data_IF_985616247704
#
_entry.id   IF_985616247704
#
_cell.length_a   1.000
_cell.length_b   1.000
_cell.length_c   1.000
_cell.angle_alpha   90.00
_cell.angle_beta   90.00
_cell.angle_gamma   90.00
#
_symmetry.space_group_name_H-M   'P 1'
#
loop_
_entity.id
_entity.type
_entity.pdbx_description
1 polymer ?
#
# COMPACT_ATOMS: atom_id res chain seq x y z
N UNK A 1 -50.86 -3.65 16.72
CA UNK A 1 -51.21 -4.59 17.65
C UNK A 1 -50.02 -5.62 17.34
N UNK A 2 -48.92 -4.93 18.92
CA UNK A 2 -47.81 -6.27 19.45
C UNK A 2 -48.46 -7.59 19.99
N UNK A 3 -48.56 -8.52 19.07
CA UNK A 3 -48.74 -9.77 19.71
C UNK A 3 -48.06 -9.89 20.95
N UNK A 4 -48.64 -9.37 22.28
CA UNK A 4 -47.11 -10.45 23.60
C UNK A 4 -48.21 -10.44 24.63
N UNK A 5 -47.83 -11.65 25.31
CA UNK A 5 -48.84 -12.23 26.08
C UNK A 5 -48.29 -11.50 27.67
N UNK A 6 -49.98 -11.49 28.17
CA UNK A 6 -50.04 -11.04 29.31
C UNK A 6 -49.27 -11.09 30.62
N UNK A 7 -48.47 -12.18 30.57
CA UNK A 7 -47.46 -12.54 31.60
C UNK A 7 -46.36 -11.93 30.82
N UNK A 8 -45.62 -12.05 29.90
CA UNK A 8 -44.45 -11.10 29.37
C UNK A 8 -44.57 -9.88 29.58
N UNK A 9 -45.76 -9.26 29.74
CA UNK A 9 -45.78 -7.99 30.28
C UNK A 9 -45.63 -7.56 31.57
N UNK A 10 -45.91 -8.67 32.51
CA UNK A 10 -45.49 -9.33 33.84
C UNK A 10 -44.17 -8.84 34.31
N UNK A 11 -43.61 -9.83 33.62
CA UNK A 11 -42.16 -10.33 34.03
C UNK A 11 -41.55 -8.92 33.33
N UNK A 12 -41.78 -8.37 32.53
CA UNK A 12 -40.90 -6.84 31.97
C UNK A 12 -41.51 -6.37 33.02
N UNK A 13 -42.32 -6.22 33.51
CA UNK A 13 -42.82 -4.74 34.34
C UNK A 13 -41.85 -5.03 36.01
N UNK A 14 -41.78 -6.92 36.46
CA UNK A 14 -40.71 -7.19 37.52
C UNK A 14 -39.70 -6.65 37.10
N UNK A 15 -39.27 -7.32 36.31
CA UNK A 15 -37.78 -6.75 36.03
C UNK A 15 -37.66 -5.55 36.15
N UNK A 16 -38.02 -4.67 35.15
CA UNK A 16 -37.93 -3.15 35.23
C UNK A 16 -37.63 -2.86 36.79
N UNK A 17 -39.29 -3.34 37.53
CA UNK A 17 -38.59 -2.85 39.06
C UNK A 17 -37.80 -2.90 39.96
N UNK A 18 -37.22 -3.98 39.78
CA UNK A 18 -35.92 -4.39 39.80
C UNK A 18 -34.65 -4.01 39.81
N UNK A 19 -34.41 -4.38 38.13
CA UNK A 19 -33.07 -3.84 37.71
C UNK A 19 -33.18 -2.52 36.85
N UNK A 20 -34.11 -1.65 37.25
CA UNK A 20 -34.20 -0.71 36.32
C UNK A 20 -34.28 -0.63 34.94
N UNK A 21 -33.72 0.55 34.22
CA UNK A 21 -33.57 0.50 32.69
C UNK A 21 -32.66 -0.73 32.39
N UNK A 22 -31.64 -1.63 32.91
CA UNK A 22 -31.01 -2.57 32.88
C UNK A 22 -31.59 -3.58 32.17
N UNK A 23 -33.11 -4.17 32.52
CA UNK A 23 -33.63 -4.84 32.71
C UNK A 23 -34.52 -4.61 31.28
N UNK A 24 -34.26 -3.92 30.28
CA UNK A 24 -34.87 -3.66 29.06
C UNK A 24 -33.95 -3.62 28.18
N UNK A 25 -32.88 -4.26 28.02
CA UNK A 25 -31.79 -4.91 27.45
C UNK A 25 -31.25 -6.23 27.34
N UNK A 26 -31.54 -7.21 25.84
CA UNK A 26 -31.59 -9.04 26.10
C UNK A 26 -30.57 -8.73 27.02
N UNK A 27 -30.68 -9.95 28.30
CA UNK A 27 -29.86 -10.85 29.32
C UNK A 27 -29.51 -11.55 28.35
N UNK A 28 -28.16 -11.24 27.44
CA UNK A 28 -27.85 -12.68 26.25
C UNK A 28 -27.20 -13.50 27.31
N UNK A 29 -28.08 -14.38 27.43
CA UNK A 29 -27.53 -15.93 28.12
C UNK A 29 -26.73 -16.69 26.91
N UNK A 30 -25.72 -16.90 26.77
CA UNK A 30 -24.68 -18.01 26.48
C UNK A 30 -25.09 -18.07 25.17
N UNK A 31 -24.13 -17.85 24.30
CA UNK A 31 -23.85 -18.69 23.24
C UNK A 31 -23.19 -19.91 22.97
N UNK A 32 -23.37 -20.87 21.80
CA UNK A 32 -23.15 -21.86 21.63
C UNK A 32 -21.48 -22.35 22.55
N UNK A 33 -21.28 -23.17 23.48
CA UNK A 33 -20.29 -23.12 23.92
C UNK A 33 -18.78 -23.13 22.94
N UNK A 34 -17.90 -22.36 23.46
CA UNK A 34 -16.70 -22.76 22.13
C UNK A 34 -16.36 -23.94 22.22
N UNK A 35 -16.71 -24.41 21.12
CA UNK A 35 -16.29 -25.61 20.64
C UNK A 35 -14.86 -26.27 20.70
N UNK A 36 -13.56 -25.25 20.22
CA UNK A 36 -12.38 -25.42 20.72
C UNK A 36 -11.53 -25.04 22.31
N UNK A 37 -10.99 -25.51 22.72
CA UNK A 37 -10.02 -25.58 24.00
C UNK A 37 -9.08 -24.58 23.25
N UNK A 38 -8.74 -24.15 24.98
CA UNK A 38 -7.21 -23.35 24.36
C UNK A 38 -5.67 -23.61 23.74
N UNK A 39 -6.07 -24.47 24.17
CA UNK A 39 -4.53 -25.73 23.59
C UNK A 39 -5.00 -25.97 21.97
N UNK A 40 -6.13 -26.44 21.90
CA UNK A 40 -6.55 -26.81 19.84
C UNK A 40 -6.42 -25.21 19.72
N UNK A 41 -7.13 -23.92 19.87
CA UNK A 41 -6.49 -22.87 19.32
C UNK A 41 -5.19 -22.73 19.36
N UNK A 42 -4.20 -22.59 20.12
CA UNK A 42 -3.17 -22.38 19.87
C UNK A 42 -2.01 -23.32 18.65
N UNK A 43 -2.71 -24.57 18.63
CA UNK A 43 -2.08 -25.36 17.99
C UNK A 43 -2.44 -25.01 16.33
N UNK A 44 -3.93 -24.69 16.09
CA UNK A 44 -4.56 -24.14 14.59
C UNK A 44 -3.47 -23.30 14.63
N UNK A 45 -3.91 -22.85 15.39
CA UNK A 45 -2.80 -20.80 15.14
C UNK A 45 -1.15 -21.12 14.44
N UNK A 46 -0.75 -22.17 15.22
CA UNK A 46 0.99 -22.56 14.95
C UNK A 46 1.13 -23.29 13.48
N UNK A 47 0.51 -24.49 13.56
CA UNK A 47 0.10 -24.89 12.42
C UNK A 47 -0.01 -23.88 10.96
N UNK A 48 -0.94 -22.97 11.10
CA UNK A 48 -1.45 -22.17 10.09
C UNK A 48 -0.48 -21.16 10.31
N UNK A 49 0.75 -21.01 11.05
CA UNK A 49 1.48 -19.93 10.70
C UNK A 49 2.84 -20.59 9.82
N UNK A 50 2.85 -21.84 10.35
CA UNK A 50 4.11 -22.62 9.46
C UNK A 50 3.91 -22.96 8.22
N UNK A 51 5.05 -23.31 7.21
CA UNK A 51 4.74 -23.97 5.62
C UNK A 51 4.13 -25.23 5.78
N UNK A 52 3.32 -25.68 4.50
CA UNK A 52 2.58 -26.59 4.43
C UNK A 52 4.13 -27.82 4.27
N UNK A 53 5.09 -27.17 3.57
CA UNK A 53 6.45 -28.11 3.06
C UNK A 53 6.93 -28.68 4.26
N UNK A 54 6.67 -28.03 5.94
CA UNK A 54 7.88 -28.41 7.41
C UNK A 54 6.48 -29.09 7.48
N UNK A 55 5.48 -29.49 7.36
CA UNK A 55 4.72 -30.75 7.68
C UNK A 55 4.82 -31.79 6.28
N UNK A 56 6.03 -32.21 5.68
CA UNK A 56 5.87 -32.92 4.34
C UNK A 56 5.21 -32.66 3.53
N UNK A 57 4.24 -31.86 3.18
CA UNK A 57 3.58 -31.58 2.07
C UNK A 57 3.99 -30.76 0.89
N UNK A 58 3.79 -31.62 -0.31
CA UNK A 58 3.92 -30.79 -1.56
C UNK A 58 3.40 -29.51 -1.97
N UNK A 59 2.86 -28.93 -0.95
CA UNK A 59 2.11 -27.62 -1.10
C UNK A 59 2.90 -26.24 -0.52
N UNK A 60 3.20 -24.97 -1.32
CA UNK A 60 4.02 -23.75 -0.46
C UNK A 60 2.79 -23.44 -0.03
N UNK A 61 1.48 -23.26 0.37
CA UNK A 61 0.80 -21.94 1.15
C UNK A 61 -0.27 -22.99 1.54
N UNK A 62 -0.92 -23.13 2.76
CA UNK A 62 -2.62 -23.36 3.28
C UNK A 62 -3.72 -22.69 2.34
N UNK A 63 -4.33 -23.42 2.34
CA UNK A 63 -5.67 -23.21 1.74
C UNK A 63 -6.40 -23.28 3.33
N UNK A 64 -8.11 -22.83 3.68
CA UNK A 64 -8.76 -22.94 4.72
C UNK A 64 -9.34 -24.23 4.55
N UNK A 65 -9.47 -24.94 3.38
CA UNK A 65 -9.85 -26.57 2.99
C UNK A 65 -8.46 -27.17 3.38
N UNK A 66 -7.49 -27.08 2.86
CA UNK A 66 -6.03 -27.63 3.12
C UNK A 66 -5.79 -27.85 4.64
N UNK A 67 -5.94 -26.68 5.56
CA UNK A 67 -5.66 -26.65 6.85
C UNK A 67 -6.31 -27.09 7.86
N UNK A 68 -7.72 -27.28 7.47
CA UNK A 68 -8.76 -28.18 7.85
C UNK A 68 -9.02 -29.54 7.79
N UNK A 69 -8.07 -29.72 6.90
CA UNK A 69 -8.03 -31.71 6.64
C UNK A 69 -6.81 -31.81 6.74
N UNK A 70 -5.87 -30.97 7.14
CA UNK A 70 -4.47 -31.37 8.12
C UNK A 70 -4.67 -31.77 9.72
N UNK A 71 -5.43 -30.69 9.95
CA UNK A 71 -5.87 -29.97 11.47
C UNK A 71 -6.68 -31.42 11.72
N UNK A 72 -7.63 -32.35 10.94
CA UNK A 72 -8.62 -32.97 11.26
C UNK A 72 -7.64 -34.33 11.30
N UNK A 73 -6.88 -34.70 10.00
CA UNK A 73 -5.61 -35.85 9.95
C UNK A 73 -4.79 -36.01 11.24
N UNK A 74 -4.05 -35.04 11.22
CA UNK A 74 -3.11 -35.04 12.43
C UNK A 74 -3.62 -35.49 13.90
N UNK A 75 -5.11 -35.37 13.91
CA UNK A 75 -5.75 -35.40 15.17
C UNK A 75 -6.07 -34.04 16.22
N UNK A 76 -5.96 -32.36 15.89
CA UNK A 76 -5.66 -31.95 16.06
C UNK A 76 -7.13 -31.25 16.71
N UNK A 77 -8.12 -31.54 16.19
CA UNK A 77 -9.61 -31.47 16.00
C UNK A 77 -10.29 -32.56 15.54
N UNK A 78 -11.28 -32.97 15.97
CA UNK A 78 -12.29 -34.11 15.83
C UNK A 78 -12.83 -33.55 13.99
N UNK A 79 -13.46 -32.22 14.53
CA UNK A 79 -14.05 -32.09 12.86
C UNK A 79 -13.78 -30.26 12.97
N UNK A 80 -13.67 -29.83 11.61
CA UNK A 80 -13.52 -28.31 11.90
C UNK A 80 -14.21 -27.72 10.36
N UNK A 81 -15.21 -26.55 10.43
CA UNK A 81 -15.79 -26.17 8.86
C UNK A 81 -14.67 -24.96 8.91
N UNK A 82 -14.97 -24.95 7.44
CA UNK A 82 -13.71 -23.93 6.72
C UNK A 82 -14.12 -22.10 7.33
N UNK A 83 -15.49 -21.88 7.65
CA UNK A 83 -15.82 -20.70 8.33
C UNK A 83 -15.46 -20.50 9.63
N UNK A 84 -15.36 -21.77 10.11
CA UNK A 84 -15.22 -21.79 11.85
C UNK A 84 -13.70 -21.80 12.02
N UNK A 85 -13.02 -22.53 11.02
CA UNK A 85 -11.50 -22.18 11.17
C UNK A 85 -11.09 -20.66 10.68
N UNK A 86 -11.82 -19.64 9.40
CA UNK A 86 -11.47 -18.62 9.06
C UNK A 86 -12.15 -17.38 10.30
N UNK A 87 -12.92 -17.61 11.16
CA UNK A 87 -13.50 -16.77 12.04
C UNK A 87 -12.27 -16.88 13.35
N UNK A 88 -11.90 -18.31 13.51
CA UNK A 88 -10.99 -18.67 14.77
C UNK A 88 -9.23 -18.15 14.36
N UNK A 89 -8.96 -18.43 12.80
CA UNK A 89 -7.83 -17.51 12.90
C UNK A 89 -8.14 -16.26 12.65
N UNK A 90 -9.00 -15.09 12.53
CA UNK A 90 -9.25 -13.81 12.73
C UNK A 90 -9.20 -13.49 13.99
N UNK A 91 -10.05 -13.97 15.08
CA UNK A 91 -9.76 -14.01 16.42
C UNK A 91 -8.38 -14.10 16.88
N UNK A 92 -8.07 -14.99 16.38
CA UNK A 92 -6.62 -15.06 17.28
C UNK A 92 -5.23 -13.64 16.14
N UNK A 93 -5.80 -13.19 15.25
CA UNK A 93 -5.23 -12.18 14.83
C UNK A 93 -4.10 -12.76 13.26
N UNK A 94 -4.69 -13.81 13.16
CA UNK A 94 -3.90 -14.26 12.09
C UNK A 94 -5.03 -14.17 10.18
N UNK A 95 -4.35 -14.11 9.65
CA UNK A 95 -5.20 -13.85 8.42
C UNK A 95 -4.29 -14.30 7.27
N UNK A 96 -4.81 -14.12 5.74
CA UNK A 96 -4.04 -15.12 4.37
C UNK A 96 -3.63 -13.48 4.05
N UNK A 97 -1.92 -13.93 4.35
CA UNK A 97 -1.23 -12.23 3.30
C UNK A 97 -0.45 -12.97 2.56
N UNK A 98 0.15 -12.08 1.47
CA UNK A 98 0.88 -12.29 0.50
C UNK A 98 2.48 -12.12 1.29
N UNK A 99 2.99 -13.21 1.05
CA UNK A 99 4.97 -13.46 1.45
C UNK A 99 5.26 -12.06 1.08
N UNK A 100 5.86 -11.47 1.95
CA UNK A 100 6.64 -10.63 1.05
C UNK A 100 8.38 -10.91 1.28
N UNK A 101 9.27 -10.11 0.44
CA UNK A 101 10.33 -10.37 -0.05
C UNK A 101 11.25 -9.19 0.70
N UNK A 102 12.23 -9.90 2.02
CA UNK A 102 12.92 -8.83 2.93
C UNK A 102 14.59 -8.69 1.83
N UNK A 103 15.00 -7.20 1.60
CA UNK A 103 15.98 -7.16 1.08
C UNK A 103 16.83 -6.41 2.18
N UNK A 104 17.94 -7.16 2.44
CA UNK A 104 19.68 -6.84 3.31
C UNK A 104 20.14 -6.09 2.47
N UNK A 105 20.09 -4.42 3.46
CA UNK A 105 21.47 -4.08 2.11
C UNK A 105 22.92 -4.59 2.72
N UNK A 106 23.59 -4.40 2.10
CA UNK A 106 25.44 -4.47 2.05
C UNK A 106 26.03 -3.10 2.03
N UNK A 107 25.26 -2.01 2.15
CA UNK A 107 25.97 -0.68 1.81
C UNK A 107 26.75 -0.28 2.83
N UNK A 108 28.22 -0.11 2.79
CA UNK A 108 29.02 0.15 4.08
C UNK A 108 28.83 1.50 4.38
N UNK A 109 27.96 2.16 3.70
CA UNK A 109 27.45 3.80 4.51
C UNK A 109 26.51 3.75 4.81
N UNK A 110 25.44 2.83 4.98
CA UNK A 110 24.06 2.33 5.54
C UNK A 110 23.46 2.91 6.47
N UNK A 111 24.62 3.00 7.86
CA UNK A 111 24.07 3.43 9.10
C UNK A 111 24.08 5.29 9.00
N UNK A 112 25.03 5.44 8.12
CA UNK A 112 25.19 7.34 8.11
C UNK A 112 24.23 7.93 7.05
N UNK A 113 23.66 6.92 6.07
CA UNK A 113 23.09 7.71 4.94
C UNK A 113 21.80 7.27 5.21
N UNK A 114 21.02 6.38 5.99
CA UNK A 114 19.71 6.13 6.58
C UNK A 114 19.77 7.29 8.14
N UNK A 115 20.67 7.59 8.71
CA UNK A 115 20.75 8.93 9.70
C UNK A 115 20.31 10.15 9.26
N UNK A 116 21.05 9.98 7.98
CA UNK A 116 20.60 11.78 7.46
C UNK A 116 19.70 11.78 6.48
N UNK A 117 18.87 10.50 6.18
CA UNK A 117 17.48 10.55 5.52
C UNK A 117 16.25 10.85 6.61
N UNK A 118 16.58 9.75 7.77
CA UNK A 118 15.76 9.93 8.82
C UNK A 118 15.56 11.65 9.55
N UNK A 119 16.77 12.27 9.85
CA UNK A 119 17.28 13.65 9.90
C UNK A 119 16.13 14.01 9.30
N UNK A 120 16.38 14.17 8.18
CA UNK A 120 15.66 15.27 6.35
C UNK A 120 14.27 15.34 6.96
N UNK A 121 13.95 13.99 7.27
CA UNK A 121 12.57 13.54 7.48
C UNK A 121 12.04 14.00 9.00
N UNK A 122 12.94 14.38 10.20
CA UNK A 122 12.21 14.54 11.43
C UNK A 122 12.10 16.40 10.72
N UNK A 123 13.45 16.75 10.07
CA UNK A 123 13.23 18.28 9.33
C UNK A 123 11.89 18.51 9.01
N UNK A 124 11.36 18.13 7.85
CA UNK A 124 9.73 17.94 6.93
C UNK A 124 8.81 17.96 7.70
N UNK A 125 8.77 16.75 8.77
CA UNK A 125 7.77 16.65 9.96
C UNK A 125 7.34 17.83 10.81
N UNK A 126 8.41 18.70 10.76
CA UNK A 126 8.77 19.35 11.72
C UNK A 126 8.77 19.08 13.25
N UNK A 127 9.58 17.76 13.84
CA UNK A 127 9.73 17.44 14.58
C UNK A 127 11.44 18.15 15.15
N UNK A 128 12.20 18.58 14.17
CA UNK A 128 13.42 19.18 14.36
C UNK A 128 13.41 20.48 14.13
N UNK A 129 14.12 21.80 14.82
CA UNK A 129 14.34 22.71 13.85
C UNK A 129 15.06 22.78 13.06
N UNK A 130 15.08 23.27 12.18
CA UNK A 130 16.55 23.04 10.96
C UNK A 130 17.36 24.20 11.86
N UNK A 131 18.92 23.57 11.73
CA UNK A 131 19.91 24.49 11.82
C UNK A 131 19.94 25.38 10.47
N UNK A 132 21.43 26.68 10.69
CA UNK A 132 21.78 27.15 10.18
C UNK A 132 22.48 26.26 8.71
N UNK A 133 21.92 26.64 7.84
CA UNK A 133 22.13 25.63 6.57
C UNK A 133 21.89 24.27 6.46
N UNK A 134 21.10 23.73 7.05
CA UNK A 134 20.16 22.71 6.99
C UNK A 134 19.09 23.10 6.07
N UNK A 135 18.49 21.88 5.25
CA UNK A 135 17.77 22.18 4.01
C UNK A 135 16.30 22.55 4.86
N UNK A 136 15.34 23.84 4.10
CA UNK A 136 14.00 23.84 4.60
C UNK A 136 12.74 23.68 4.23
N UNK A 137 13.22 22.69 2.60
CA UNK A 137 12.49 22.02 2.09
C UNK A 137 13.21 21.06 1.68
N UNK A 138 12.14 19.53 1.85
CA UNK A 138 12.42 17.79 1.19
C UNK A 138 11.89 17.39 0.72
N UNK A 139 12.66 17.20 -0.55
CA UNK A 139 11.70 16.06 -1.69
C UNK A 139 12.48 14.96 -1.41
N UNK A 140 11.26 13.95 -1.73
CA UNK A 140 11.31 12.38 -1.88
C UNK A 140 10.91 12.36 -3.13
N UNK A 141 12.19 12.07 -4.27
CA UNK A 141 12.15 11.67 -5.47
C UNK A 141 12.43 10.12 -5.72
N UNK A 142 11.65 10.01 -7.22
CA UNK A 142 12.33 8.26 -7.76
C UNK A 142 11.37 8.31 -9.02
N UNK A 143 11.04 7.59 -9.87
CA UNK A 143 10.88 7.00 -10.78
C UNK A 143 10.32 5.40 -11.07
N UNK A 144 8.69 6.46 -11.38
CA UNK A 144 8.01 5.37 -12.00
C UNK A 144 7.85 4.36 -13.09
N UNK A 145 8.14 3.01 -13.61
CA UNK A 145 7.88 2.87 -14.56
C UNK A 145 8.91 1.64 -14.58
N UNK A 146 8.63 0.49 -15.61
CA UNK A 146 8.47 1.08 -16.89
C UNK A 146 6.65 1.33 -17.14
N UNK A 147 6.53 2.10 -17.82
CA UNK A 147 4.94 2.79 -18.43
C UNK A 147 4.99 2.28 -19.52
N UNK A 148 4.26 0.92 -19.70
CA UNK A 148 3.82 0.10 -20.64
C UNK A 148 2.36 0.88 -21.29
N UNK A 149 2.08 0.59 -22.71
CA UNK A 149 0.64 0.23 -23.15
C UNK A 149 0.07 -0.97 -22.93
N UNK A 150 -0.40 -1.26 -21.84
CA UNK A 150 -0.88 -2.78 -21.02
C UNK A 150 -2.06 -2.56 -20.87
N UNK A 151 -2.89 -3.61 -20.97
CA UNK A 151 -4.08 -3.68 -19.74
C UNK A 151 -3.83 -3.97 -18.96
N UNK A 152 -4.25 -2.91 -17.68
CA UNK A 152 -4.25 -3.38 -16.51
C UNK A 152 -5.37 -4.24 -15.57
N UNK A 153 -4.78 -5.24 -15.42
CA UNK A 153 -6.24 -6.14 -14.04
C UNK A 153 -6.55 -4.93 -13.09
N UNK A 154 -7.56 -4.85 -12.86
CA UNK A 154 -7.89 -3.55 -11.71
C UNK A 154 -9.85 -4.23 -11.30
N UNK A 155 -10.13 -3.38 -10.42
CA UNK A 155 -11.85 -3.74 -10.29
C UNK A 155 -12.95 -2.32 -10.40
N UNK A 156 -13.94 -3.26 -10.74
CA UNK A 156 -15.12 -2.05 -11.24
C UNK A 156 -16.47 -2.80 -10.53
N UNK A 157 -17.38 -2.13 -10.74
CA UNK A 157 -18.88 -2.41 -9.87
C UNK A 157 -19.28 -3.18 -11.53
N UNK A 158 -19.37 -4.21 -11.42
CA UNK A 158 -20.19 -5.24 -12.50
C UNK A 158 -21.46 -5.56 -12.03
N UNK A 159 -22.51 -5.88 -13.09
CA UNK A 159 -23.36 -6.54 -12.72
C UNK A 159 -23.12 -7.90 -12.27
N UNK A 160 -23.78 -8.72 -11.31
CA UNK A 160 -23.07 -10.27 -10.80
C UNK A 160 -23.89 -11.45 -11.98
N UNK A 161 -22.19 -11.61 -12.37
CA UNK A 161 -22.62 -12.72 -13.27
C UNK A 161 -23.63 -14.15 -13.12
N UNK A 162 -24.35 -13.90 -14.31
CA UNK A 162 -25.10 -15.47 -13.96
C UNK A 162 -24.54 -16.44 -14.58
N UNK A 163 -25.01 -17.64 -14.13
CA UNK A 163 -24.98 -18.95 -15.37
C UNK A 163 -25.50 -18.91 -16.76
N UNK A 164 -26.47 -17.89 -16.81
CA UNK A 164 -27.92 -17.80 -18.06
C UNK A 164 -27.47 -16.48 -18.88
N UNK A 165 -27.30 -16.89 -19.99
CA UNK A 165 -27.48 -16.09 -21.11
C UNK A 165 -28.62 -15.57 -21.17
N UNK A 166 -28.81 -14.66 -20.66
CA UNK A 166 -30.23 -13.91 -20.96
C UNK A 166 -29.87 -13.01 -22.28
N UNK A 167 -30.99 -13.56 -23.44
CA UNK A 167 -30.46 -13.55 -24.76
C UNK A 167 -30.02 -11.27 -25.03
N UNK A 168 -30.44 -11.18 -24.24
CA UNK A 168 -30.29 -9.27 -24.52
C UNK A 168 -29.51 -8.62 -23.48
N UNK A 169 -29.02 -9.88 -22.72
CA UNK A 169 -27.69 -8.98 -21.97
C UNK A 169 -26.53 -8.68 -22.28
N UNK A 170 -25.89 -7.07 -22.25
CA UNK A 170 -25.04 -6.91 -23.09
C UNK A 170 -23.63 -8.08 -22.08
N UNK A 171 -22.47 -8.59 -22.50
CA UNK A 171 -21.28 -9.45 -22.30
C UNK A 171 -20.48 -8.05 -21.14
N UNK A 172 -20.30 -8.47 -20.16
CA UNK A 172 -19.28 -7.98 -19.06
C UNK A 172 -18.66 -7.27 -20.04
N UNK A 173 -17.94 -6.29 -19.33
CA UNK A 173 -16.86 -5.92 -20.49
C UNK A 173 -15.41 -6.34 -20.30
N UNK A 174 -14.69 -6.92 -21.23
CA UNK A 174 -13.73 -7.40 -20.80
C UNK A 174 -12.37 -6.62 -21.99
N UNK A 175 -10.99 -6.35 -21.06
CA UNK A 175 -10.13 -6.20 -21.96
C UNK A 175 -9.53 -7.06 -22.61
N UNK A 176 -8.65 -6.78 -23.25
CA UNK A 176 -7.63 -7.68 -24.22
C UNK A 176 -7.03 -8.50 -23.25
N UNK A 177 -6.52 -9.81 -23.65
CA UNK A 177 -5.37 -10.35 -23.24
C UNK A 177 -3.99 -10.09 -23.39
N UNK A 178 -4.15 -10.39 -24.71
CA UNK A 178 -2.61 -9.90 -25.51
C UNK A 178 -2.63 -8.51 -26.00
N UNK A 179 -1.44 -7.73 -25.48
CA UNK A 179 -1.15 -7.20 -26.34
C UNK A 179 0.76 -6.74 -26.66
N UNK A 180 0.67 -6.08 -27.59
CA UNK A 180 2.07 -5.86 -28.03
C UNK A 180 2.92 -4.44 -27.43
N UNK A 181 3.96 -4.65 -27.85
CA UNK A 181 4.59 -3.35 -27.08
C UNK A 181 5.53 -2.52 -28.51
N UNK A 182 4.70 -2.00 -29.34
CA UNK A 182 5.21 -1.51 -30.74
C UNK A 182 5.66 0.26 -30.39
N UNK A 183 4.80 1.00 -29.10
CA UNK A 183 5.07 1.94 -29.14
C UNK A 183 6.40 2.14 -27.78
N UNK A 184 7.27 1.59 -27.40
CA UNK A 184 8.06 1.44 -26.62
C UNK A 184 7.37 2.08 -25.29
N UNK A 185 8.53 2.22 -24.29
CA UNK A 185 8.02 2.58 -23.07
C UNK A 185 8.31 3.94 -22.70
N UNK A 186 7.77 4.95 -21.28
CA UNK A 186 7.84 6.15 -20.80
C UNK A 186 8.20 5.57 -19.25
N UNK A 187 8.84 6.98 -18.70
CA UNK A 187 9.17 7.08 -17.46
C UNK A 187 8.39 8.04 -16.76
N UNK A 188 8.08 8.33 -15.66
CA UNK A 188 7.92 9.28 -14.67
C UNK A 188 8.42 9.60 -13.66
N UNK A 189 9.31 10.60 -13.63
CA UNK A 189 10.05 11.01 -13.02
C UNK A 189 8.80 11.83 -11.42
N UNK A 190 9.20 11.46 -10.29
CA UNK A 190 8.19 12.22 -9.94
C UNK A 190 8.61 12.74 -8.47
N UNK A 191 8.31 13.63 -7.86
CA UNK A 191 9.06 13.98 -6.96
C UNK A 191 7.63 14.23 -5.57
N UNK A 192 7.97 14.24 -4.14
CA UNK A 192 6.92 14.35 -3.17
C UNK A 192 7.16 15.54 -2.17
N UNK A 193 6.86 16.77 -2.09
CA UNK A 193 7.08 17.55 -1.18
C UNK A 193 5.93 17.77 -0.27
N UNK A 194 7.21 16.90 0.97
CA UNK A 194 7.26 16.53 2.19
C UNK A 194 6.34 17.60 3.14
N UNK A 195 6.83 18.76 3.31
CA UNK A 195 6.13 19.95 3.63
C UNK A 195 4.48 20.61 3.12
N UNK A 196 4.57 20.52 1.79
CA UNK A 196 3.06 20.54 0.81
C UNK A 196 2.43 19.89 0.86
N UNK A 197 2.67 18.60 1.49
CA UNK A 197 1.97 17.34 0.60
C UNK A 197 1.65 17.41 -0.52
N UNK A 198 2.67 17.68 -1.31
CA UNK A 198 2.25 17.92 -2.96
C UNK A 198 3.26 16.77 -3.62
N UNK A 199 2.50 16.18 -5.12
CA UNK A 199 3.08 15.61 -5.94
C UNK A 199 3.35 15.70 -6.83
N UNK A 200 4.91 15.96 -7.46
CA UNK A 200 4.92 16.41 -8.88
C UNK A 200 5.92 15.76 -9.86
N UNK A 201 4.96 15.86 -10.86
CA UNK A 201 5.45 14.50 -11.99
C UNK A 201 5.62 15.01 -13.49
N UNK A 202 7.19 14.12 -14.30
CA UNK A 202 7.10 14.57 -15.48
C UNK A 202 7.44 13.44 -16.31
N UNK A 203 6.76 12.96 -17.26
CA UNK A 203 6.94 11.83 -18.04
C UNK A 203 7.67 12.06 -18.98
N UNK A 204 8.95 11.29 -19.45
CA UNK A 204 9.82 11.24 -20.06
C UNK A 204 9.60 9.49 -20.48
N UNK A 205 10.74 9.74 -22.02
CA UNK A 205 10.65 8.56 -23.10
C UNK A 205 11.63 7.55 -22.85
N UNK A 206 12.82 8.74 -21.47
CA UNK A 206 14.20 7.50 -21.08
C UNK A 206 14.54 8.36 -19.80
N UNK A 207 15.13 7.69 -19.00
CA UNK A 207 15.79 7.29 -17.54
C UNK A 207 17.20 7.80 -17.36
N UNK A 208 17.52 8.79 -18.08
CA UNK A 208 19.27 8.91 -17.88
C UNK A 208 19.53 10.20 -17.33
N UNK A 209 20.19 10.59 -16.76
CA UNK A 209 20.77 11.44 -15.94
C UNK A 209 20.90 13.00 -16.45
N UNK A 210 20.20 13.06 -17.99
CA UNK A 210 20.24 14.39 -18.25
C UNK A 210 18.68 14.91 -17.80
N UNK A 211 17.89 13.61 -18.08
CA UNK A 211 16.24 13.49 -17.83
C UNK A 211 16.40 13.75 -16.29
N UNK A 212 17.00 12.95 -15.47
CA UNK A 212 17.44 13.39 -13.89
C UNK A 212 17.31 14.75 -13.46
N UNK A 213 18.42 15.48 -14.12
CA UNK A 213 18.86 16.66 -14.10
C UNK A 213 18.04 17.63 -14.65
N UNK A 214 17.08 17.75 -15.35
CA UNK A 214 15.80 18.42 -16.00
C UNK A 214 14.98 18.67 -15.01
N UNK A 215 14.63 17.36 -14.22
CA UNK A 215 13.91 17.10 -13.44
C UNK A 215 14.48 17.70 -12.06
N UNK A 216 15.49 17.53 -11.55
CA UNK A 216 15.85 18.35 -10.32
C UNK A 216 15.61 20.00 -10.47
N UNK A 217 16.50 20.51 -11.88
CA UNK A 217 16.11 21.92 -12.28
C UNK A 217 14.69 22.42 -11.86
N UNK A 218 13.74 21.67 -12.35
CA UNK A 218 12.90 22.32 -12.32
C UNK A 218 11.99 22.53 -10.55
N UNK A 219 12.50 20.98 -9.99
CA UNK A 219 11.58 20.99 -8.35
C UNK A 219 13.02 22.44 -8.21
N UNK A 220 14.17 22.48 -8.19
CA UNK A 220 14.75 23.84 -7.56
C UNK A 220 13.95 24.93 -8.26
N UNK A 221 13.33 25.36 -9.16
CA UNK A 221 12.66 26.42 -9.61
C UNK A 221 11.64 26.96 -9.25
N UNK A 222 10.81 25.99 -8.60
CA UNK A 222 9.73 25.85 -7.52
C UNK A 222 9.93 26.63 -5.95
N UNK A 223 11.40 27.22 -5.78
CA UNK A 223 11.67 28.09 -4.36
C UNK A 223 12.62 29.19 -4.90
N UNK A 224 12.51 29.60 -4.02
CA UNK A 224 13.36 30.92 -4.24
C UNK A 224 14.96 30.57 -3.99
N UNK A 225 16.28 30.83 -4.76
CA UNK A 225 17.60 30.60 -4.68
C UNK A 225 18.31 30.50 -3.48
N UNK A 226 18.05 30.88 -2.54
CA UNK A 226 18.60 30.86 -0.79
C UNK A 226 17.96 30.30 -0.54
N UNK A 227 16.85 29.51 -0.35
CA UNK A 227 16.34 28.36 0.45
C UNK A 227 16.80 27.41 -0.08
N UNK A 228 17.15 26.47 0.70
CA UNK A 228 18.43 25.26 0.99
C UNK A 228 17.16 23.98 0.42
N UNK A 229 17.48 23.33 -0.51
CA UNK A 229 16.68 22.19 -0.75
C UNK A 229 17.13 21.08 -0.47
N UNK A 230 16.55 19.72 0.65
CA UNK A 230 16.69 18.29 0.04
C UNK A 230 16.18 17.58 -0.49
N UNK A 231 16.66 16.63 -1.80
CA UNK A 231 16.26 15.95 -2.75
C UNK A 231 16.75 14.07 -2.51
N UNK A 232 15.71 13.32 -1.55
CA UNK A 232 15.64 12.34 -1.36
C UNK A 232 15.58 11.28 -2.11
N UNK A 233 16.59 10.47 -3.05
CA UNK A 233 16.59 9.63 -3.71
C UNK A 233 17.51 8.62 -3.63
N UNK A 234 17.13 7.49 -4.14
CA UNK A 234 17.76 5.94 -4.42
C UNK A 234 19.62 6.47 -5.26
N UNK A 235 19.80 5.40 -5.36
CA UNK A 235 21.70 5.56 -5.90
C UNK A 235 21.42 5.07 -6.90
N UNK A 236 20.31 5.00 -7.62
CA UNK A 236 20.37 4.73 -9.42
C UNK A 236 21.67 5.41 -10.34
N UNK A 237 22.22 5.03 -10.76
CA UNK A 237 23.87 5.44 -11.78
C UNK A 237 23.49 6.93 -12.54
N UNK A 238 22.24 7.20 -13.17
CA UNK A 238 21.84 8.54 -13.56
C UNK A 238 21.80 9.07 -12.58
N UNK A 239 21.37 9.50 -11.14
CA UNK A 239 21.43 10.30 -10.18
C UNK A 239 22.82 10.38 -9.39
N UNK A 240 23.66 9.34 -9.44
CA UNK A 240 24.84 9.93 -8.62
C UNK A 240 25.85 10.76 -9.46
N UNK A 241 26.74 11.39 -8.75
CA UNK A 241 27.88 12.22 -8.65
C UNK A 241 29.01 10.69 -8.84
N UNK A 242 29.43 10.74 -10.02
CA UNK A 242 30.30 9.73 -10.39
C UNK A 242 31.86 10.13 -10.82
N UNK A 243 32.81 9.38 -10.53
CA UNK A 243 34.47 9.81 -11.08
C UNK A 243 34.62 9.93 -12.04
N UNK A 244 33.08 9.51 -13.02
CA UNK A 244 33.20 9.71 -14.64
C UNK A 244 32.22 10.97 -15.10
N UNK A 245 31.24 11.14 -13.82
CA UNK A 245 30.44 12.21 -14.66
C UNK A 245 29.94 13.16 -12.78
N UNK A 246 30.31 14.05 -12.80
CA UNK A 246 30.26 14.95 -11.62
C UNK A 246 29.01 15.51 -11.79
N UNK A 247 27.94 16.11 -13.33
CA UNK A 247 27.16 16.72 -13.28
C UNK A 247 25.96 17.16 -11.90
N UNK A 248 25.48 15.89 -11.47
CA UNK A 248 24.80 15.80 -10.58
C UNK A 248 25.18 16.92 -9.46
N UNK A 249 26.49 16.45 -8.83
CA UNK A 249 27.13 17.16 -7.74
C UNK A 249 27.65 18.66 -7.77
N UNK A 250 28.12 19.08 -9.11
CA UNK A 250 28.72 20.59 -9.50
C UNK A 250 27.03 21.13 -9.61
N UNK A 251 26.00 20.74 -10.14
CA UNK A 251 24.73 21.21 -10.01
C UNK A 251 24.41 21.35 -8.74
N UNK A 252 24.19 20.42 -7.91
CA UNK A 252 23.70 20.68 -6.56
C UNK A 252 24.28 21.75 -6.07
N UNK A 253 25.16 21.85 -5.65
CA UNK A 253 26.12 22.58 -4.93
C UNK A 253 26.57 23.89 -5.39
N UNK A 254 25.99 24.29 -6.63
CA UNK A 254 25.88 25.61 -7.60
C UNK A 254 24.82 26.07 -7.24
N UNK A 255 23.73 24.87 -6.94
CA UNK A 255 22.23 25.67 -6.72
C UNK A 255 21.61 25.39 -5.24
N UNK A 256 22.27 25.42 -4.46
CA UNK A 256 21.54 25.33 -3.21
C UNK A 256 20.77 23.96 -2.80
N UNK A 257 21.29 22.80 -3.22
CA UNK A 257 20.72 21.76 -3.43
C UNK A 257 21.92 20.76 -2.57
N UNK A 258 21.10 19.75 -1.55
CA UNK A 258 21.39 18.73 -1.01
C UNK A 258 20.83 17.35 -2.22
N UNK A 259 21.76 16.76 -2.70
CA UNK A 259 21.04 15.23 -2.89
C UNK A 259 21.42 13.92 -2.19
N UNK A 260 20.30 13.73 -0.99
CA UNK A 260 20.86 12.53 0.01
C UNK A 260 20.45 11.54 -0.76
N UNK A 261 21.29 10.82 -1.05
CA UNK A 261 21.06 8.89 -1.41
C UNK A 261 20.29 7.88 -0.25
N UNK A 262 19.25 7.25 -0.62
CA UNK A 262 18.83 6.28 0.54
C UNK A 262 19.89 4.89 0.42
N UNK A 263 20.28 4.19 1.05
CA UNK A 263 21.13 3.27 1.29
C UNK A 263 20.52 2.04 0.24
N UNK A 264 21.46 1.64 -0.07
CA UNK A 264 21.33 0.61 -1.14
C UNK A 264 20.39 -0.90 -1.00
N UNK A 265 19.53 -1.10 -1.65
CA UNK A 265 18.31 -2.10 -1.16
C UNK A 265 17.35 -1.30 -0.06
N UNK A 266 17.39 -0.13 0.06
CA UNK A 266 16.52 0.66 1.04
C UNK A 266 15.56 1.66 0.75
N UNK A 267 14.88 0.80 -0.80
CA UNK A 267 13.58 1.92 -1.29
C UNK A 267 12.72 1.91 -0.44
N UNK A 268 12.06 1.37 0.61
CA UNK A 268 11.17 1.35 1.80
C UNK A 268 11.58 2.87 2.46
N UNK A 269 12.43 3.29 2.41
CA UNK A 269 12.76 4.33 3.09
C UNK A 269 12.31 5.67 2.52
N UNK A 270 12.29 6.07 1.56
CA UNK A 270 11.96 6.68 0.15
C UNK A 270 10.11 7.10 0.35
N UNK A 271 9.76 8.04 1.02
CA UNK A 271 8.35 8.32 1.06
C UNK A 271 7.44 8.57 -0.18
N UNK A 272 8.01 8.82 -1.60
CA UNK A 272 7.73 8.70 -2.62
C UNK A 272 6.43 7.62 -2.93
N UNK A 273 7.19 6.10 -2.41
CA UNK A 273 6.87 4.92 -2.98
C UNK A 273 5.75 4.54 -2.69
N UNK A 274 5.12 5.23 -1.52
CA UNK A 274 3.48 4.72 -1.26
C UNK A 274 2.20 5.79 -2.10
N UNK A 275 3.51 6.87 -2.69
CA UNK A 275 2.37 7.45 -3.61
C UNK A 275 2.55 7.22 -4.61
N UNK A 276 3.62 6.54 -4.89
CA UNK A 276 2.95 5.38 -6.39
C UNK A 276 2.29 4.51 -6.08
N UNK A 277 2.26 3.54 -4.96
CA UNK A 277 0.94 2.73 -4.85
C UNK A 277 -0.32 3.56 -4.77
N UNK A 278 -0.33 4.56 -4.70
CA UNK A 278 -2.04 5.13 -5.08
C UNK A 278 -2.08 5.43 -6.12
N UNK A 279 -0.83 6.05 -6.98
CA UNK A 279 -0.99 5.89 -8.41
C UNK A 279 -1.63 5.52 -9.54
N UNK A 280 -0.61 4.47 -8.79
CA UNK A 280 -1.20 2.48 -9.54
C UNK A 280 -2.77 2.54 -9.37
N UNK A 281 -2.65 2.69 -8.14
CA UNK A 281 -4.26 2.44 -7.61
C UNK A 281 -5.52 2.89 -8.47
N UNK A 282 -5.37 4.55 -8.52
CA UNK A 282 -6.12 5.26 -8.71
C UNK A 282 -6.30 5.59 -10.15
N UNK A 283 -5.05 5.38 -10.80
CA UNK A 283 -4.84 6.36 -12.65
C UNK A 283 -4.19 4.84 -13.41
N UNK A 284 -3.94 4.08 -13.09
CA UNK A 284 -3.73 3.03 -13.82
C UNK A 284 -4.37 1.33 -13.65
N UNK A 285 -4.94 1.45 -12.45
CA UNK A 285 -5.28 -0.20 -12.52
C UNK A 285 -6.76 -0.09 -12.95
N UNK A 286 -6.59 -1.11 -13.70
CA UNK A 286 -8.28 -1.29 -14.55
C UNK A 286 -8.13 0.04 -15.89
N UNK A 287 -7.36 0.28 -16.45
CA UNK A 287 -7.01 0.67 -17.78
C UNK A 287 -6.54 0.23 -18.64
N UNK A 288 -6.99 0.24 -20.07
CA UNK A 288 -6.30 -0.19 -21.33
C UNK A 288 -6.10 1.16 -22.20
N UNK A 289 -5.01 1.89 -21.93
CA UNK A 289 -5.01 3.35 -22.62
C UNK A 289 -4.65 3.00 -23.98
N UNK A 290 -4.94 3.74 -25.06
CA UNK A 290 -4.74 3.74 -26.63
C UNK A 290 -3.62 4.11 -27.28
N UNK A 291 -2.75 5.16 -25.83
CA UNK A 291 -1.50 5.67 -26.51
C UNK A 291 -0.80 6.28 -24.86
N UNK A 292 0.48 6.72 -25.38
CA UNK A 292 1.05 7.67 -24.14
C UNK A 292 0.40 9.24 -23.87
N UNK A 293 -0.69 9.55 -25.04
CA UNK A 293 -0.71 10.79 -24.27
C UNK A 293 -1.47 10.31 -23.93
N UNK A 294 -2.85 9.34 -23.99
CA UNK A 294 -3.88 9.20 -22.92
C UNK A 294 -3.75 8.82 -21.68
N UNK A 295 -2.65 7.55 -21.20
CA UNK A 295 -1.83 7.04 -20.09
C UNK A 295 -1.44 8.80 -19.30
N UNK A 296 -0.61 9.67 -19.95
CA UNK A 296 0.00 10.57 -19.43
C UNK A 296 -0.74 12.02 -19.39
N UNK A 297 -2.13 11.48 -19.70
CA UNK A 297 -2.93 12.53 -19.47
C UNK A 297 -3.34 11.98 -18.27
N UNK A 298 -3.87 10.68 -18.19
CA UNK A 298 -4.45 10.29 -16.69
C UNK A 298 -3.57 9.99 -15.63
N UNK A 299 -2.48 10.31 -15.68
CA UNK A 299 -1.67 10.28 -15.04
C UNK A 299 -1.71 12.11 -14.27
N UNK A 300 -1.51 12.76 -15.45
CA UNK A 300 -1.70 14.22 -14.84
C UNK A 300 -2.55 14.54 -13.80
N UNK A 301 -4.20 14.20 -14.92
CA UNK A 301 -5.05 14.47 -13.49
C UNK A 301 -5.33 14.00 -12.64
N UNK A 302 -4.63 12.69 -12.50
CA UNK A 302 -4.72 11.95 -11.05
C UNK A 302 -3.63 12.94 -10.25
N UNK A 303 -2.64 13.52 -10.94
CA UNK A 303 -1.46 14.07 -9.62
C UNK A 303 -2.24 15.58 -9.45
N UNK A 304 -3.02 16.83 -10.06
CA UNK A 304 -3.43 17.28 -9.63
C UNK A 304 -4.63 17.30 -8.96
N UNK A 305 -5.63 15.86 -9.22
CA UNK A 305 -6.81 15.65 -8.45
C UNK A 305 -6.09 15.15 -6.66
N UNK A 306 -5.11 14.56 -6.70
CA UNK A 306 -3.82 13.92 -5.36
C UNK A 306 -3.72 15.06 -4.52
N UNK A 307 -2.88 16.18 -5.09
CA UNK A 307 -3.01 17.74 -4.54
C UNK A 307 -4.00 18.60 -4.32
N UNK A 308 -5.33 18.52 -4.66
CA UNK A 308 -6.24 18.64 -4.10
C UNK A 308 -7.12 18.55 -3.31
N UNK A 309 -6.27 17.07 -2.94
CA UNK A 309 -7.33 15.83 -2.00
C UNK A 309 -6.67 14.88 -1.20
N UNK A 310 -5.53 15.91 -0.94
CA UNK A 310 -5.09 15.41 0.29
C UNK A 310 -5.32 15.19 1.36
N UNK A 311 -6.87 15.83 1.91
CA UNK A 311 -7.16 15.38 2.74
C UNK A 311 -8.18 14.04 2.53
N UNK A 312 -8.38 13.65 1.68
CA UNK A 312 -8.93 12.60 1.34
C UNK A 312 -8.92 11.30 2.32
N UNK A 313 -9.98 10.63 2.70
CA UNK A 313 -9.68 9.37 3.81
C UNK A 313 -9.17 8.07 2.84
N UNK A 314 -9.60 7.52 1.56
CA UNK A 314 -9.43 6.55 0.86
C UNK A 314 -8.24 6.83 0.00
N UNK A 315 -7.83 7.79 -0.39
CA UNK A 315 -6.24 7.98 -0.68
C UNK A 315 -5.13 7.58 0.76
N UNK A 316 -5.95 8.70 1.59
CA UNK A 316 -4.79 8.06 3.05
C UNK A 316 -4.72 6.69 3.46
N UNK A 317 -5.78 5.94 3.41
CA UNK A 317 -5.83 4.48 3.31
C UNK A 317 -4.99 3.78 2.47
N UNK A 318 -5.12 4.00 1.36
CA UNK A 318 -4.07 3.50 0.41
C UNK A 318 -2.57 3.73 0.64
N UNK A 319 -2.02 5.10 0.73
CA UNK A 319 -0.86 5.45 1.18
C UNK A 319 -0.38 4.84 2.28
N UNK A 320 -0.84 4.82 3.49
CA UNK A 320 -1.14 4.48 5.02
C UNK A 320 -0.75 2.95 4.96
N UNK A 321 -1.40 2.38 4.09
CA UNK A 321 -1.42 0.77 4.04
C UNK A 321 0.40 0.39 2.87
N UNK A 322 0.33 1.38 2.17
CA UNK A 322 1.46 0.97 1.38
C UNK A 322 2.87 1.62 2.06
N UNK A 323 2.76 2.19 3.18
CA UNK A 323 4.08 2.38 4.15
C UNK A 323 4.33 1.89 5.16
N UNK A 324 2.90 0.63 5.62
CA UNK A 324 3.13 -0.52 6.78
C UNK A 324 3.56 -2.00 5.60
N UNK A 325 3.66 -1.66 4.29
CA UNK A 325 3.29 -3.49 3.32
C UNK A 325 4.86 -3.52 3.36
#
# INVERSE_FOLDING_TARGET
>A
MTFTSADRVRDVIHNFNSDGFDSLYPKYKGGRPRTFTLPERREIKKIAKSKPAEHGLPFSTWSLAKLADFLVAEGVVDDISHEGLRVLLREEGVSFQRVKTWKTSRDPDYAAKKARVEHLYAIADGEVIPEEGEPEVVFCMDEFGPLNLQPHPGRQWAERGGRHKDPGRDPRPRRRATYTRPHGVRHLFAAYDLAKDQLYGHIKKTKNRSKFLEFCRYLRSLHPADVRIAIVCDNYSPHLTTKRCQRVGTWAAANNVEIAYTPTNSSWLNRIEAQFTALRYFALDGTDHPSHKAQGSMIRRYIIWRNKNAGDHHLREVVTRANVA
#
